data_IF_026431256567
#
_entry.id   IF_026431256567
#
_cell.length_a   1.000
_cell.length_b   1.000
_cell.length_c   1.000
_cell.angle_alpha   90.00
_cell.angle_beta   90.00
_cell.angle_gamma   90.00
#
_symmetry.space_group_name_H-M   'P 1'
#
loop_
_entity.id
_entity.type
_entity.pdbx_description
1 polymer ?
#
# COMPACT_ATOMS: atom_id res chain seq x y z
N UNK A 1 -15.37 13.55 14.22
CA UNK A 1 -14.39 13.94 12.94
C UNK A 1 -14.64 15.67 12.43
N UNK A 2 -16.08 15.94 11.88
CA UNK A 2 -16.54 16.97 11.30
C UNK A 2 -15.90 18.04 12.01
N UNK A 3 -15.91 18.24 13.63
CA UNK A 3 -15.26 19.12 14.55
C UNK A 3 -13.78 19.09 14.74
N UNK A 4 -13.22 18.32 13.95
CA UNK A 4 -12.01 18.42 14.40
C UNK A 4 -11.04 17.20 15.51
N UNK A 5 -11.92 17.34 16.77
CA UNK A 5 -11.57 16.75 17.88
C UNK A 5 -11.03 15.19 17.53
N UNK A 6 -11.07 14.78 16.22
CA UNK A 6 -10.67 13.50 15.80
C UNK A 6 -10.22 13.71 14.60
N UNK A 7 -9.10 13.34 14.53
CA UNK A 7 -8.32 12.85 12.73
C UNK A 7 -9.26 11.41 12.47
N UNK A 8 -9.22 11.57 10.91
CA UNK A 8 -9.76 10.44 10.09
C UNK A 8 -8.32 10.08 9.95
N UNK A 9 -8.17 8.90 10.06
CA UNK A 9 -6.98 7.71 9.71
C UNK A 9 -7.31 6.18 8.92
N UNK A 10 -8.96 6.17 8.68
CA UNK A 10 -8.83 5.24 8.07
C UNK A 10 -8.42 5.27 6.37
N UNK A 11 -8.45 3.96 5.90
CA UNK A 11 -8.36 3.88 4.45
C UNK A 11 -9.35 2.56 4.12
N UNK A 12 -9.31 2.98 2.85
CA UNK A 12 -10.09 2.13 1.72
C UNK A 12 -9.88 0.98 1.84
N UNK A 13 -10.46 -0.08 2.30
CA UNK A 13 -10.27 -1.53 2.05
C UNK A 13 -10.77 -2.00 0.65
N UNK A 14 -11.41 -1.12 -0.28
CA UNK A 14 -11.52 -1.65 -1.63
C UNK A 14 -11.31 -0.05 -2.42
N UNK A 15 -11.21 -1.01 -4.00
CA UNK A 15 -10.78 0.08 -4.51
C UNK A 15 -12.11 0.84 -5.47
N UNK A 16 -12.30 1.99 -5.17
CA UNK A 16 -13.59 2.71 -5.79
C UNK A 16 -13.44 3.39 -7.53
N UNK A 17 -14.55 2.97 -7.85
CA UNK A 17 -14.79 2.84 -9.44
C UNK A 17 -15.17 4.48 -9.80
N UNK A 18 -14.85 4.99 -10.96
CA UNK A 18 -15.94 6.16 -11.27
C UNK A 18 -17.20 5.89 -11.87
N UNK A 19 -17.13 4.44 -12.55
CA UNK A 19 -18.41 4.29 -12.88
C UNK A 19 -18.87 2.69 -13.20
N UNK A 20 -19.85 2.12 -13.30
CA UNK A 20 -20.53 0.59 -12.99
C UNK A 20 -19.30 0.21 -14.69
N UNK A 21 -19.04 0.75 -15.29
CA UNK A 21 -18.48 0.17 -16.52
C UNK A 21 -16.74 -0.14 -16.32
N UNK A 22 -16.10 -0.01 -15.04
CA UNK A 22 -14.91 -0.31 -14.41
C UNK A 22 -15.28 -1.72 -13.64
N UNK A 23 -16.11 -1.80 -13.07
CA UNK A 23 -16.50 -3.44 -12.21
C UNK A 23 -14.99 -4.27 -12.06
N UNK A 24 -14.54 -4.36 -12.84
CA UNK A 24 -13.47 -5.39 -12.63
C UNK A 24 -12.18 -4.59 -12.28
N UNK A 25 -12.14 -3.36 -11.69
CA UNK A 25 -11.21 -2.66 -11.46
C UNK A 25 -10.59 -3.05 -9.90
N UNK A 26 -9.49 -3.71 -9.81
CA UNK A 26 -8.93 -4.10 -8.41
C UNK A 26 -7.47 -3.90 -8.32
N UNK A 27 -6.74 -3.48 -7.07
CA UNK A 27 -5.70 -2.91 -7.14
C UNK A 27 -4.54 -3.83 -7.28
N UNK A 28 -4.95 -5.41 -7.21
CA UNK A 28 -4.01 -6.59 -7.36
C UNK A 28 -4.88 -7.58 -8.78
N UNK A 29 -4.67 -6.16 -9.17
CA UNK A 29 -4.71 -6.80 -11.28
C UNK A 29 -3.56 -7.41 -11.92
N UNK A 30 -3.59 -8.41 -12.49
CA UNK A 30 -2.49 -8.52 -13.39
C UNK A 30 -2.11 -7.64 -14.53
N UNK A 31 -0.61 -7.56 -14.61
CA UNK A 31 0.01 -6.54 -15.37
C UNK A 31 -0.62 -6.69 -17.20
N UNK A 32 -1.50 -7.73 -17.81
CA UNK A 32 -2.31 -7.41 -18.65
C UNK A 32 -4.02 -6.81 -18.41
N UNK A 33 -4.28 -6.94 -17.13
CA UNK A 33 -5.39 -6.51 -17.32
C UNK A 33 -6.09 -4.94 -17.61
N UNK A 34 -5.13 -4.07 -17.40
CA UNK A 34 -5.75 -2.33 -17.22
C UNK A 34 -4.49 -2.16 -18.74
N UNK A 35 -3.69 -2.86 -19.25
CA UNK A 35 -3.14 -2.97 -20.39
C UNK A 35 -3.49 -1.84 -21.65
N UNK A 36 -5.16 -2.38 -21.65
CA UNK A 36 -5.93 -0.87 -22.84
C UNK A 36 -6.70 -0.44 -21.95
N UNK A 37 -6.95 0.93 -22.75
CA UNK A 37 -7.58 2.26 -22.09
C UNK A 37 -9.01 1.29 -22.07
N UNK A 38 -9.76 2.01 -21.33
CA UNK A 38 -11.46 2.35 -21.36
C UNK A 38 -11.65 3.17 -22.67
N UNK A 39 -12.65 2.52 -23.38
CA UNK A 39 -13.71 3.45 -24.64
C UNK A 39 -13.91 4.19 -23.91
N UNK A 40 -13.52 5.64 -24.71
CA UNK A 40 -14.48 6.89 -24.35
C UNK A 40 -13.84 7.74 -23.31
N UNK A 41 -12.61 8.05 -23.70
CA UNK A 41 -11.88 9.09 -23.14
C UNK A 41 -11.53 9.22 -21.99
N UNK A 42 -12.17 8.04 -21.04
CA UNK A 42 -12.08 8.09 -19.44
C UNK A 42 -11.13 7.61 -18.88
N UNK A 43 -10.49 7.97 -17.95
CA UNK A 43 -8.87 7.69 -17.67
C UNK A 43 -9.33 6.41 -16.75
N UNK A 44 -8.42 4.93 -17.20
CA UNK A 44 -8.44 3.73 -16.60
C UNK A 44 -7.67 3.77 -15.70
N UNK A 45 -8.17 4.82 -14.42
CA UNK A 45 -7.88 4.96 -13.07
C UNK A 45 -8.26 4.77 -12.55
N UNK A 46 -8.43 4.26 -11.17
CA UNK A 46 -9.88 4.66 -9.79
C UNK A 46 -10.03 5.86 -9.60
N UNK A 47 -11.64 6.15 -9.15
CA UNK A 47 -11.37 7.59 -8.56
C UNK A 47 -10.95 7.45 -6.98
N UNK A 48 -11.05 6.40 -6.34
CA UNK A 48 -9.89 6.10 -5.44
C UNK A 48 -9.40 4.69 -4.84
N UNK A 49 -8.02 4.65 -5.08
CA UNK A 49 -7.62 3.50 -5.05
C UNK A 49 -7.90 2.39 -3.46
N UNK A 50 -7.14 1.40 -3.81
CA UNK A 50 -7.17 0.88 -2.54
C UNK A 50 -6.38 1.63 -1.21
N UNK A 51 -6.46 1.29 -0.34
CA UNK A 51 -5.19 1.95 0.52
C UNK A 51 -6.15 3.49 0.58
N UNK A 52 -6.28 4.24 0.22
CA UNK A 52 -6.59 5.57 -0.10
C UNK A 52 -7.27 6.33 1.55
N UNK A 53 -7.30 6.84 2.26
CA UNK A 53 -7.49 7.86 3.24
C UNK A 53 -6.47 9.27 3.41
N UNK A 54 -7.54 10.09 3.38
CA UNK A 54 -7.24 11.91 3.84
C UNK A 54 -6.71 11.59 5.34
N UNK A 55 -6.11 12.67 5.63
CA UNK A 55 -6.00 13.17 7.29
C UNK A 55 -6.24 14.38 7.24
N UNK A 56 -6.69 14.79 8.50
CA UNK A 56 -6.32 16.57 8.69
C UNK A 56 -4.75 16.54 8.70
N UNK A 57 -4.03 15.96 8.90
CA UNK A 57 -2.35 16.37 8.68
C UNK A 57 -1.41 15.61 7.51
N UNK A 58 -0.23 15.84 7.22
CA UNK A 58 0.42 15.40 6.50
C UNK A 58 1.54 14.34 7.05
N UNK A 59 1.69 13.34 5.99
CA UNK A 59 2.72 12.44 6.87
C UNK A 59 3.50 12.56 5.37
N UNK A 60 4.87 12.20 5.83
CA UNK A 60 6.27 12.00 5.06
C UNK A 60 6.87 11.14 4.91
N UNK A 61 6.96 10.21 3.97
CA UNK A 61 7.68 8.96 3.97
C UNK A 61 9.13 9.12 3.78
N UNK A 62 9.95 8.69 4.29
CA UNK A 62 11.63 8.18 3.89
C UNK A 62 12.52 7.55 4.80
N UNK A 63 13.59 7.22 3.97
CA UNK A 63 14.82 6.60 4.25
C UNK A 63 14.21 4.92 4.05
N UNK A 64 13.41 4.63 3.18
CA UNK A 64 13.53 2.90 3.09
C UNK A 64 14.39 2.24 2.42
N UNK A 65 14.60 1.61 3.86
CA UNK A 65 15.96 0.41 3.72
C UNK A 65 15.51 -0.78 3.86
N UNK A 66 16.60 -1.39 3.33
CA UNK A 66 16.51 -3.07 3.26
C UNK A 66 17.69 -3.62 3.82
N UNK A 67 17.43 -4.03 4.83
CA UNK A 67 18.66 -5.06 6.14
C UNK A 67 19.27 -5.71 4.86
N UNK A 68 18.97 -6.29 4.34
CA UNK A 68 19.49 -6.73 3.20
C UNK A 68 18.91 -7.21 1.53
N UNK A 69 20.00 -7.15 0.44
CA UNK A 69 19.53 -6.93 -0.80
C UNK A 69 19.40 -8.50 -1.18
N UNK A 70 19.38 -9.41 -0.87
CA UNK A 70 19.67 -11.05 -1.58
C UNK A 70 19.14 -11.88 -0.06
N UNK A 71 18.22 -12.46 -0.09
CA UNK A 71 18.19 -13.63 0.92
C UNK A 71 18.33 -15.32 0.02
N UNK A 72 18.55 -16.34 1.06
CA UNK A 72 18.39 -17.74 0.84
C UNK A 72 16.77 -17.68 0.84
N UNK A 73 16.52 -19.19 0.73
CA UNK A 73 15.32 -19.75 0.09
C UNK A 73 14.16 -19.21 1.66
N UNK A 74 14.61 -19.71 2.78
CA UNK A 74 14.72 -19.60 3.77
C UNK A 74 14.69 -18.37 4.82
N UNK A 75 15.65 -16.99 3.96
CA UNK A 75 15.94 -15.95 4.71
C UNK A 75 14.77 -14.88 4.49
N UNK A 76 15.13 -14.11 5.99
CA UNK A 76 14.24 -12.96 6.20
C UNK A 76 14.75 -11.96 5.39
N UNK A 77 13.91 -10.65 5.59
CA UNK A 77 14.69 -9.74 4.73
C UNK A 77 13.60 -8.36 6.07
N UNK A 78 14.28 -7.78 6.75
CA UNK A 78 14.05 -6.61 7.55
C UNK A 78 13.76 -5.10 6.33
N UNK A 79 12.79 -4.82 6.25
CA UNK A 79 11.98 -3.35 5.70
C UNK A 79 11.76 -2.52 6.89
N UNK A 80 12.49 -1.05 6.91
CA UNK A 80 12.47 -0.43 7.63
C UNK A 80 11.91 1.40 6.43
N UNK A 81 11.11 2.25 7.03
CA UNK A 81 10.85 3.15 6.69
C UNK A 81 10.48 4.39 7.53
N UNK A 82 10.75 5.76 7.62
CA UNK A 82 11.24 6.48 8.63
C UNK A 82 9.25 7.70 8.16
N UNK A 83 8.56 7.38 8.68
CA UNK A 83 7.26 8.44 8.34
C UNK A 83 7.50 9.22 9.67
N UNK A 84 7.13 11.01 9.11
CA UNK A 84 6.86 11.72 9.81
C UNK A 84 5.73 12.70 9.56
N UNK A 85 5.22 12.80 10.67
CA UNK A 85 3.80 14.14 10.99
C UNK A 85 4.24 15.34 10.39
N UNK A 86 4.54 15.88 8.87
CA UNK A 86 4.33 17.43 8.55
C UNK A 86 3.78 18.27 9.17
N UNK A 87 3.00 18.04 9.47
CA UNK A 87 1.45 18.58 9.79
C UNK A 87 1.24 19.52 11.20
N UNK A 88 0.58 20.32 10.93
CA UNK A 88 0.35 20.55 12.58
C UNK A 88 -0.85 20.07 13.63
N UNK A 89 -1.21 18.58 12.92
CA UNK A 89 -2.18 17.94 14.24
C UNK A 89 -1.09 16.50 14.08
N UNK A 90 -2.12 15.79 15.62
CA UNK A 90 -1.67 14.80 16.02
C UNK A 90 -2.48 14.14 15.06
N UNK A 91 -1.98 12.81 14.98
CA UNK A 91 -3.28 11.79 13.79
C UNK A 91 -2.18 10.59 14.12
N UNK A 92 -3.07 9.61 13.25
CA UNK A 92 -2.56 8.11 13.37
C UNK A 92 -2.57 7.69 11.51
N UNK A 93 -1.52 7.38 11.16
CA UNK A 93 -1.35 6.98 9.85
C UNK A 93 -1.08 5.48 9.89
N UNK A 94 -1.79 4.93 8.14
CA UNK A 94 -1.37 3.61 8.21
C UNK A 94 -0.12 3.05 7.42
N UNK A 95 0.38 2.76 7.40
CA UNK A 95 2.04 2.60 6.58
C UNK A 95 1.75 0.73 5.84
N UNK A 96 1.44 0.72 5.24
CA UNK A 96 0.78 -0.28 4.20
C UNK A 96 2.27 -0.76 3.53
N UNK A 97 2.43 -1.88 3.62
CA UNK A 97 3.71 -2.83 2.99
C UNK A 97 3.18 -3.86 1.66
N UNK A 98 3.57 -3.12 0.53
CA UNK A 98 3.24 -3.82 -1.14
C UNK A 98 4.17 -4.89 -1.34
N UNK A 99 4.26 -5.80 -1.90
CA UNK A 99 5.18 -6.43 -2.89
C UNK A 99 4.73 -7.03 -4.30
N UNK A 100 5.90 -7.16 -4.79
CA UNK A 100 5.73 -7.52 -6.50
C UNK A 100 6.68 -8.47 -6.97
N UNK A 101 6.17 -9.33 -7.21
CA UNK A 101 7.43 -10.50 -8.07
C UNK A 101 7.36 -10.54 -8.93
N UNK A 102 8.58 -9.74 -10.32
CA UNK A 102 8.71 -9.68 -11.07
C UNK A 102 9.01 -10.83 -11.90
N UNK A 103 9.22 -11.99 -11.43
CA UNK A 103 9.32 -12.96 -12.38
C UNK A 103 9.57 -14.39 -11.95
N UNK A 104 7.56 -14.98 -12.64
CA UNK A 104 7.26 -16.16 -11.80
C UNK A 104 7.27 -17.00 -12.58
N UNK A 105 6.61 -18.22 -12.46
CA UNK A 105 5.81 -19.40 -13.37
C UNK A 105 5.00 -19.24 -13.62
N UNK A 106 4.29 -18.46 -13.07
CA UNK A 106 2.28 -17.69 -12.80
C UNK A 106 2.64 -16.14 -12.74
N UNK A 107 1.82 -15.43 -13.90
CA UNK A 107 1.34 -14.09 -13.82
C UNK A 107 0.66 -13.67 -12.33
N UNK A 108 2.02 -12.79 -11.79
CA UNK A 108 1.84 -12.53 -10.55
C UNK A 108 1.02 -10.97 -10.53
N UNK A 109 0.35 -10.62 -9.46
CA UNK A 109 -0.31 -9.21 -9.21
C UNK A 109 0.87 -7.96 -9.38
N UNK A 110 0.20 -6.95 -9.91
CA UNK A 110 1.50 -5.83 -9.63
C UNK A 110 1.67 -4.71 -8.58
N UNK A 111 1.24 -5.26 -7.38
CA UNK A 111 1.32 -5.47 -6.06
C UNK A 111 0.85 -5.86 -5.31
N UNK A 112 0.92 -6.50 -4.40
CA UNK A 112 0.01 -7.56 -3.29
C UNK A 112 0.76 -6.66 -1.60
N UNK A 113 -0.68 -6.55 -1.38
CA UNK A 113 -0.48 -6.00 0.48
C UNK A 113 -0.28 -7.04 1.09
N UNK A 114 0.76 -7.31 2.04
CA UNK A 114 1.57 -8.24 2.66
C UNK A 114 1.68 -7.97 4.31
N UNK A 115 1.73 -6.38 4.85
CA UNK A 115 1.43 -6.37 5.77
C UNK A 115 1.05 -4.29 6.29
N UNK A 116 0.78 -4.24 6.90
CA UNK A 116 0.51 -2.75 7.75
C UNK A 116 0.56 -2.62 8.70
N UNK A 117 1.13 -0.75 9.25
CA UNK A 117 1.27 -0.66 10.86
C UNK A 117 0.15 0.72 10.96
N UNK A 118 -0.41 0.47 11.96
CA UNK A 118 -0.98 1.83 12.67
C UNK A 118 0.01 2.57 13.26
N UNK A 119 0.36 4.16 13.26
CA UNK A 119 1.23 4.34 14.13
C UNK A 119 0.79 5.78 14.37
N UNK A 120 1.18 6.02 15.23
CA UNK A 120 0.53 7.41 16.17
C UNK A 120 1.30 8.38 15.92
N UNK A 121 0.85 9.52 15.57
CA UNK A 121 2.57 10.89 15.56
C UNK A 121 1.59 11.79 15.81
N UNK A 122 2.42 12.45 16.69
CA UNK A 122 2.53 13.82 17.38
C UNK A 122 2.64 14.81 15.75
N UNK A 123 2.41 16.20 15.76
CA UNK A 123 2.40 17.46 15.19
C UNK A 123 4.15 17.31 15.16
N UNK A 124 4.82 17.16 14.00
CA UNK A 124 6.30 16.97 14.00
C UNK A 124 7.27 15.70 14.54
N UNK A 125 5.95 14.90 14.23
CA UNK A 125 6.84 13.94 15.26
C UNK A 125 7.45 13.05 14.18
N UNK A 126 8.73 11.88 14.21
CA UNK A 126 9.10 10.31 13.54
C UNK A 126 9.45 9.87 14.13
N UNK A 127 8.88 8.73 13.43
CA UNK A 127 8.93 7.13 13.36
C UNK A 127 9.03 6.11 12.82
N UNK A 128 10.45 5.73 12.86
CA UNK A 128 10.73 4.39 12.28
C UNK A 128 10.09 3.22 12.19
N UNK A 129 8.73 2.63 11.62
CA UNK A 129 8.25 1.25 11.11
C UNK A 129 9.07 0.25 10.49
N UNK A 130 8.95 -0.46 11.09
CA UNK A 130 9.32 -1.52 10.70
C UNK A 130 8.64 -2.79 10.23
N UNK A 131 8.94 -3.51 9.59
CA UNK A 131 8.69 -4.79 8.87
C UNK A 131 9.32 -5.92 8.80
N UNK A 132 9.02 -7.10 8.69
CA UNK A 132 9.71 -8.26 8.27
C UNK A 132 8.70 -9.32 7.15
N UNK A 133 9.72 -9.23 6.05
CA UNK A 133 9.02 -10.22 5.23
C UNK A 133 9.56 -11.64 5.18
N UNK A 134 8.76 -12.35 5.41
CA UNK A 134 9.10 -13.74 5.88
C UNK A 134 8.79 -14.87 4.31
N UNK A 135 9.51 -15.74 4.36
CA UNK A 135 9.54 -16.59 3.35
C UNK A 135 8.11 -17.00 3.11
N UNK A 136 7.00 -17.07 3.66
CA UNK A 136 5.34 -17.30 3.57
C UNK A 136 4.83 -15.95 2.85
N UNK A 137 5.41 -14.82 3.29
CA UNK A 137 5.07 -13.85 2.54
C UNK A 137 5.52 -13.28 1.23
N UNK A 138 6.44 -14.17 0.94
CA UNK A 138 6.75 -14.28 -0.62
C UNK A 138 6.19 -15.46 -1.47
N UNK A 139 5.52 -16.46 -0.53
CA UNK A 139 5.05 -17.86 -0.94
C UNK A 139 3.61 -17.44 -1.70
N UNK A 140 3.35 -18.87 -2.81
CA UNK A 140 2.18 -18.28 -3.10
C UNK A 140 1.59 -19.99 -3.81
N UNK A 141 0.28 -20.09 -4.06
CA UNK A 141 -0.01 -21.15 -4.02
C UNK A 141 -0.41 -21.56 -5.51
N UNK A 142 0.25 -22.29 -6.06
CA UNK A 142 0.05 -23.18 -7.23
C UNK A 142 -0.79 -24.46 -7.37
N UNK A 143 -1.81 -24.39 -8.02
CA UNK A 143 -3.09 -25.89 -8.21
C UNK A 143 -2.05 -26.64 -9.32
N UNK A 144 -1.45 -27.59 -9.02
CA UNK A 144 -1.20 -28.33 -9.39
C UNK A 144 -2.58 -28.87 -10.46
#
# INVERSE_FOLDING_TARGET
MLYGKVNPSAKLAITILRSVGQLQMIYNHKPSQYFHPYAAGKPSTPLYPFGYGLSYTTYKYEDLTLDRKEIGKEGNVGVSVKVTNTGRRDGVEIVQLYLRDKYSTVTRPVKELKDFARVALKAGESKVVNFTITPDKLAFTIRK
#
